data_IF_119874310103
#
_entry.id   IF_119874310103
#
_cell.length_a   1.000
_cell.length_b   1.000
_cell.length_c   1.000
_cell.angle_alpha   90.00
_cell.angle_beta   90.00
_cell.angle_gamma   90.00
#
_symmetry.space_group_name_H-M   'P 1'
#
loop_
_entity.id
_entity.type
_entity.pdbx_description
1 polymer ?
#
# COMPACT_ATOMS: atom_id res chain seq x y z
N UNK A 1 -21.32 16.76 -30.98
CA UNK A 1 -22.23 17.35 -29.81
C UNK A 1 -20.84 16.64 -29.06
N UNK A 2 -20.06 17.12 -28.12
CA UNK A 2 -18.83 16.95 -27.55
C UNK A 2 -19.31 16.11 -26.28
N UNK A 3 -19.02 14.66 -25.78
CA UNK A 3 -19.94 14.17 -24.41
C UNK A 3 -18.94 15.19 -23.30
N UNK A 4 -19.86 15.27 -22.51
CA UNK A 4 -19.44 16.51 -21.54
C UNK A 4 -18.91 15.55 -20.52
N UNK A 5 -18.05 13.80 -20.30
CA UNK A 5 -18.00 13.35 -19.20
C UNK A 5 -16.57 13.25 -18.73
N UNK A 6 -15.56 15.03 -18.99
CA UNK A 6 -14.63 15.03 -18.43
C UNK A 6 -14.08 15.75 -17.60
N UNK A 7 -15.16 16.12 -16.43
CA UNK A 7 -15.19 16.60 -15.05
C UNK A 7 -15.92 15.87 -14.25
N UNK A 8 -15.06 14.82 -13.79
CA UNK A 8 -15.07 14.62 -12.53
C UNK A 8 -14.34 15.57 -11.78
N UNK A 9 -15.30 16.19 -11.21
CA UNK A 9 -14.19 17.23 -9.64
C UNK A 9 -14.00 16.21 -8.84
N UNK A 10 -12.88 16.07 -8.16
CA UNK A 10 -11.97 15.10 -7.17
C UNK A 10 -13.15 15.49 -6.23
N UNK A 11 -13.10 14.31 -5.21
CA UNK A 11 -14.39 14.82 -4.45
C UNK A 11 -13.29 15.01 -3.09
N UNK A 12 -13.30 16.14 -2.61
CA UNK A 12 -12.12 16.72 -1.35
C UNK A 12 -12.68 16.13 -0.53
N UNK A 13 -12.39 15.31 0.10
CA UNK A 13 -12.32 15.15 1.33
C UNK A 13 -11.62 14.39 2.38
N UNK A 14 -11.31 15.36 3.69
CA UNK A 14 -10.08 15.29 4.63
C UNK A 14 -10.89 14.36 5.18
N UNK A 15 -9.77 12.96 5.97
CA UNK A 15 -10.22 12.65 7.26
C UNK A 15 -9.28 13.14 8.17
N UNK A 16 -10.25 13.52 9.44
CA UNK A 16 -9.69 14.11 10.29
C UNK A 16 -7.84 13.72 11.50
N UNK A 17 -7.45 12.57 11.58
CA UNK A 17 -6.28 12.14 11.78
C UNK A 17 -6.01 10.26 11.14
N UNK A 18 -4.95 10.44 10.56
CA UNK A 18 -4.28 9.13 10.64
C UNK A 18 -2.93 9.24 11.27
N UNK A 19 -2.83 7.32 10.98
CA UNK A 19 -1.47 6.97 11.48
C UNK A 19 -0.59 6.76 10.47
N UNK A 20 0.56 7.37 10.20
CA UNK A 20 1.51 7.42 9.67
C UNK A 20 3.21 7.23 10.00
N UNK A 21 3.60 6.24 9.03
CA UNK A 21 5.59 6.04 8.68
C UNK A 21 5.93 7.13 9.06
N UNK A 22 6.01 8.37 9.78
CA UNK A 22 6.87 9.19 9.70
C UNK A 22 7.94 8.89 10.10
N UNK A 23 9.44 10.22 8.96
CA UNK A 23 10.41 10.16 9.32
C UNK A 23 11.01 10.42 10.78
N UNK A 24 10.12 11.29 11.22
CA UNK A 24 10.22 12.55 12.94
C UNK A 24 9.96 11.42 13.73
N UNK A 25 10.73 10.76 14.48
CA UNK A 25 11.74 10.37 14.86
C UNK A 25 12.96 9.66 14.71
N UNK A 26 12.50 8.58 13.60
CA UNK A 26 12.83 7.45 13.42
C UNK A 26 13.82 7.57 12.12
N UNK A 27 15.05 7.77 12.40
CA UNK A 27 16.60 7.81 11.27
C UNK A 27 16.19 6.48 10.60
N UNK A 28 15.84 5.52 10.46
CA UNK A 28 15.32 4.36 9.45
C UNK A 28 14.45 4.81 8.19
N UNK A 29 13.04 5.39 8.84
CA UNK A 29 12.31 5.88 8.38
C UNK A 29 12.99 7.22 6.78
N UNK A 30 13.73 7.86 7.67
CA UNK A 30 15.01 8.71 7.07
C UNK A 30 15.09 8.78 6.00
N UNK A 31 16.15 7.78 5.94
CA UNK A 31 16.75 6.82 5.25
C UNK A 31 16.23 6.29 3.54
N UNK A 32 14.76 5.79 4.14
CA UNK A 32 13.47 5.35 3.16
C UNK A 32 13.38 6.35 2.41
N UNK A 33 12.75 7.11 3.07
CA UNK A 33 11.84 8.48 2.33
C UNK A 33 12.76 9.19 1.46
N UNK A 34 14.36 9.39 1.74
CA UNK A 34 15.52 10.17 1.59
C UNK A 34 15.64 9.00 -0.10
N UNK A 35 15.74 7.85 -0.17
CA UNK A 35 15.77 7.18 -0.98
C UNK A 35 14.73 7.27 -2.01
N UNK A 36 13.71 7.14 -1.73
CA UNK A 36 12.13 7.43 -2.61
C UNK A 36 12.39 8.71 -3.13
N UNK A 37 13.04 9.89 -2.38
CA UNK A 37 13.14 10.86 -3.05
C UNK A 37 14.15 10.93 -4.32
N UNK A 38 14.95 10.37 -3.88
CA UNK A 38 16.11 10.23 -5.12
C UNK A 38 15.77 9.42 -6.28
N UNK A 39 15.24 8.16 -6.10
CA UNK A 39 14.44 7.14 -7.31
C UNK A 39 12.95 7.90 -7.64
N UNK A 40 12.85 9.50 -7.56
CA UNK A 40 11.81 10.37 -8.37
C UNK A 40 10.04 8.79 -7.48
N UNK A 41 10.08 8.93 -6.89
CA UNK A 41 9.00 8.14 -6.01
C UNK A 41 9.04 8.24 -4.33
N UNK A 42 8.68 9.55 -4.48
CA UNK A 42 8.40 10.85 -3.18
C UNK A 42 7.08 10.79 -2.48
N UNK A 43 5.67 10.49 -3.65
CA UNK A 43 4.75 10.18 -3.10
C UNK A 43 3.85 9.25 -3.16
N UNK A 44 4.26 8.58 -2.04
CA UNK A 44 3.81 7.57 -1.63
C UNK A 44 2.25 7.46 -1.00
N UNK A 45 2.00 9.18 0.04
CA UNK A 45 0.85 8.98 0.18
C UNK A 45 -0.48 9.17 -0.71
N UNK A 46 -1.84 8.81 -0.27
CA UNK A 46 -3.14 9.11 -1.38
C UNK A 46 -3.62 10.19 -1.09
N UNK A 47 -2.92 11.26 -0.14
CA UNK A 47 -3.37 12.53 0.00
C UNK A 47 -2.99 13.35 -1.25
N UNK A 48 -3.42 14.87 -1.35
CA UNK A 48 -3.08 15.59 -2.13
C UNK A 48 -2.28 17.22 -1.55
N UNK A 49 -2.55 17.15 -0.09
CA UNK A 49 -1.58 17.54 1.19
C UNK A 49 0.07 17.50 0.87
N UNK A 50 0.87 18.74 0.86
CA UNK A 50 2.02 18.31 0.80
C UNK A 50 2.95 17.51 1.73
N UNK A 51 3.19 17.58 2.66
CA UNK A 51 3.25 16.71 3.95
C UNK A 51 2.58 15.53 3.78
N UNK A 52 1.82 15.18 3.74
CA UNK A 52 0.78 13.57 3.95
C UNK A 52 1.44 13.16 2.49
N UNK A 53 1.36 13.51 1.32
CA UNK A 53 1.11 12.96 0.37
C UNK A 53 2.56 11.71 0.45
N UNK A 54 3.85 12.81 0.87
CA UNK A 54 5.04 12.19 0.76
C UNK A 54 5.27 11.25 2.18
N UNK A 55 4.28 10.98 2.77
CA UNK A 55 4.40 10.10 3.63
C UNK A 55 3.37 8.54 3.80
N UNK A 56 4.00 7.34 3.55
CA UNK A 56 2.87 6.07 3.63
C UNK A 56 2.02 6.10 5.04
N UNK A 57 0.48 6.27 4.96
CA UNK A 57 -0.45 6.17 5.70
C UNK A 57 -1.07 5.47 6.39
N UNK A 58 -1.37 4.82 6.99
CA UNK A 58 -2.71 3.78 7.42
C UNK A 58 -3.26 4.16 8.38
N UNK A 59 -4.50 3.17 8.64
CA UNK A 59 -5.67 3.45 9.63
C UNK A 59 -6.13 4.91 9.87
N UNK A 60 -7.15 5.91 9.22
CA UNK A 60 -7.63 7.02 9.08
C UNK A 60 -8.85 6.71 10.14
N UNK A 61 -8.71 7.79 10.86
CA UNK A 61 -9.70 8.26 11.77
C UNK A 61 -10.44 9.37 11.71
N UNK A 62 -11.75 9.24 12.04
CA UNK A 62 -12.75 10.10 11.36
C UNK A 62 -13.57 10.81 12.65
N UNK A 63 -13.51 11.74 13.02
CA UNK A 63 -13.95 12.07 14.18
C UNK A 63 -15.24 13.15 13.96
N UNK A 64 -15.93 13.00 14.98
CA UNK A 64 -17.26 13.46 14.80
C UNK A 64 -17.60 14.07 16.19
N UNK A 65 -18.81 15.47 16.87
CA UNK A 65 -18.98 15.83 17.83
C UNK A 65 -19.85 14.46 18.43
N UNK A 66 -20.35 14.75 19.89
CA UNK A 66 -21.30 13.78 20.18
C UNK A 66 -22.48 13.78 19.26
N UNK A 67 -22.81 14.81 18.63
CA UNK A 67 -24.37 14.97 18.14
C UNK A 67 -24.21 14.94 16.51
N UNK A 68 -23.11 14.72 16.34
CA UNK A 68 -22.15 14.51 14.64
C UNK A 68 -23.19 13.19 14.27
N UNK A 69 -23.11 13.29 12.52
CA UNK A 69 -23.65 12.12 12.24
C UNK A 69 -23.01 10.95 11.78
N UNK A 70 -22.47 9.93 12.35
CA UNK A 70 -22.60 8.85 12.21
C UNK A 70 -22.32 8.19 10.57
N UNK A 71 -23.25 8.54 9.88
CA UNK A 71 -23.45 8.07 8.35
C UNK A 71 -22.52 8.67 7.70
N UNK A 72 -22.44 10.00 8.17
CA UNK A 72 -21.67 11.14 7.50
C UNK A 72 -19.88 10.43 7.49
N UNK A 73 -19.68 10.23 9.21
CA UNK A 73 -18.17 9.74 9.73
C UNK A 73 -17.91 8.80 8.99
N UNK A 74 -18.75 7.74 8.88
CA UNK A 74 -18.72 6.17 8.17
C UNK A 74 -18.43 6.80 6.61
N UNK A 75 -19.03 7.38 5.69
CA UNK A 75 -18.74 8.01 4.54
C UNK A 75 -17.22 8.09 4.20
N UNK A 76 -17.06 9.68 5.11
CA UNK A 76 -16.23 10.29 5.03
C UNK A 76 -14.36 8.92 5.07
N UNK A 77 -14.96 8.33 6.27
CA UNK A 77 -13.52 6.93 6.22
C UNK A 77 -14.04 6.17 5.23
N UNK A 78 -14.84 5.92 4.41
CA UNK A 78 -15.04 4.70 3.66
C UNK A 78 -13.93 5.48 2.38
N UNK A 79 -14.46 6.68 1.85
CA UNK A 79 -13.73 7.14 1.14
C UNK A 79 -11.81 7.44 1.18
N UNK A 80 -11.95 7.77 2.55
CA UNK A 80 -10.22 8.30 2.89
C UNK A 80 -9.50 6.58 2.81
N UNK A 81 -10.59 5.43 3.29
CA UNK A 81 -9.76 4.04 3.34
C UNK A 81 -9.74 3.48 1.87
N UNK A 82 -10.73 3.70 1.23
CA UNK A 82 -10.65 3.63 -0.31
C UNK A 82 -9.41 4.06 -0.82
N UNK A 83 -9.22 5.05 -1.12
CA UNK A 83 -8.28 5.83 -1.74
C UNK A 83 -6.69 5.44 -1.26
N UNK A 84 -6.67 5.24 -0.10
CA UNK A 84 -5.74 5.08 0.63
C UNK A 84 -4.97 3.09 0.12
N UNK A 85 -6.01 1.90 -0.15
CA UNK A 85 -5.86 0.65 -0.13
C UNK A 85 -5.33 0.94 -1.59
N UNK A 86 -6.56 2.03 -2.71
CA UNK A 86 -5.73 2.13 -4.02
C UNK A 86 -4.60 2.56 -4.23
N UNK A 87 -4.28 3.43 -3.49
CA UNK A 87 -2.94 3.79 -3.93
C UNK A 87 -1.50 2.74 -3.20
N UNK A 88 -1.89 2.29 -2.22
CA UNK A 88 -0.84 1.11 -1.94
C UNK A 88 -0.74 -0.16 -2.47
N UNK A 89 -2.20 -0.44 -3.49
CA UNK A 89 -2.13 -1.17 -4.59
C UNK A 89 -1.18 -0.48 -5.66
N UNK A 90 -1.28 0.29 -6.26
CA UNK A 90 -0.79 0.81 -7.08
C UNK A 90 0.48 1.14 -7.27
N UNK A 91 1.04 1.87 -5.93
CA UNK A 91 2.84 1.77 -5.46
C UNK A 91 3.30 -0.32 -5.49
N UNK A 92 2.31 -1.25 -5.06
CA UNK A 92 2.75 -2.65 -4.77
C UNK A 92 2.82 -3.44 -6.55
N UNK A 93 2.32 -2.64 -7.57
CA UNK A 93 2.30 -2.86 -8.90
C UNK A 93 3.35 -2.60 -9.48
N UNK A 94 3.23 -1.11 -9.23
CA UNK A 94 5.06 -0.48 -9.76
C UNK A 94 5.98 -1.70 -9.41
N UNK A 95 6.37 -1.93 -7.65
CA UNK A 95 7.62 -2.55 -7.61
C UNK A 95 7.28 -4.41 -8.54
N UNK A 96 5.98 -4.69 -8.33
CA UNK A 96 6.09 -6.17 -9.36
C UNK A 96 6.68 -6.18 -10.82
N UNK A 97 6.39 -4.86 -11.38
CA UNK A 97 6.68 -4.13 -12.65
C UNK A 97 8.19 -4.22 -12.85
N UNK A 98 8.53 -3.74 -11.98
CA UNK A 98 10.30 -3.35 -11.67
C UNK A 98 10.96 -4.58 -11.48
N UNK A 99 10.53 -5.61 -10.77
CA UNK A 99 11.02 -6.67 -10.58
C UNK A 99 11.02 -7.72 -12.01
N UNK A 100 9.99 -7.90 -12.80
CA UNK A 100 9.50 -8.33 -13.91
C UNK A 100 10.53 -7.70 -14.99
N UNK A 101 10.96 -6.33 -14.95
CA UNK A 101 11.83 -5.69 -15.70
C UNK A 101 13.36 -6.15 -15.46
N UNK A 102 13.60 -6.15 -14.22
CA UNK A 102 14.81 -6.90 -14.05
C UNK A 102 15.38 -8.21 -14.08
N UNK A 103 14.69 -9.05 -14.00
CA UNK A 103 14.13 -10.40 -13.91
C UNK A 103 14.80 -11.09 -15.69
N UNK A 104 14.02 -9.97 -16.41
CA UNK A 104 14.43 -10.24 -17.79
C UNK A 104 15.89 -9.72 -18.35
N UNK A 105 16.02 -8.67 -17.74
CA UNK A 105 17.19 -8.13 -18.14
C UNK A 105 19.01 -9.43 -17.60
N UNK A 106 18.18 -10.05 -16.77
CA UNK A 106 19.49 -10.64 -16.17
C UNK A 106 19.29 -12.45 -16.88
N UNK A 107 18.26 -12.60 -17.46
CA UNK A 107 18.09 -13.94 -18.43
C UNK A 107 18.94 -12.99 -20.29
N UNK A 108 19.07 -12.13 -20.33
CA UNK A 108 19.20 -11.97 -21.42
C UNK A 108 20.65 -11.63 -21.43
N UNK A 109 21.56 -10.91 -20.45
CA UNK A 109 22.71 -11.04 -19.92
C UNK A 109 23.56 -12.37 -19.72
N UNK A 110 22.63 -13.85 -19.06
CA UNK A 110 23.32 -14.40 -19.13
C UNK A 110 23.64 -15.81 -20.70
N UNK A 111 22.46 -15.92 -21.27
CA UNK A 111 22.48 -15.96 -22.93
C UNK A 111 23.61 -15.58 -23.70
N UNK A 112 24.17 -14.22 -23.31
CA UNK A 112 25.39 -13.70 -24.55
C UNK A 112 26.52 -14.18 -23.92
N UNK A 113 26.95 -14.93 -22.67
CA UNK A 113 28.18 -15.40 -22.16
C UNK A 113 28.82 -16.82 -22.25
N UNK A 114 27.77 -17.65 -23.45
CA UNK A 114 28.13 -18.51 -23.93
C UNK A 114 29.23 -18.88 -25.24
N UNK A 115 30.15 -18.18 -25.68
CA UNK A 115 31.05 -18.01 -26.58
C UNK A 115 31.79 -19.71 -26.86
N UNK A 116 30.57 -20.36 -27.62
CA UNK A 116 31.41 -21.48 -27.78
C UNK A 116 32.36 -21.59 -29.25
N UNK A 117 33.68 -22.10 -29.12
CA UNK A 117 34.43 -21.66 -30.25
C UNK A 117 34.60 -22.87 -30.74
N UNK A 118 34.57 -23.03 -31.93
CA UNK A 118 34.31 -23.96 -32.94
C UNK A 118 33.62 -25.36 -33.34
N UNK A 119 33.23 -25.50 -34.35
CA UNK A 119 31.88 -26.30 -35.08
C UNK A 119 31.74 -26.21 -36.43
N UNK A 120 32.44 -25.72 -37.51
CA UNK A 120 32.05 -25.74 -38.53
C UNK A 120 31.03 -27.26 -38.87
N UNK A 121 29.89 -26.18 -39.98
CA UNK A 121 29.24 -27.39 -40.77
C UNK A 121 27.88 -26.52 -41.38
N UNK A 122 27.90 -26.11 -42.66
CA UNK A 122 26.82 -25.75 -43.63
C UNK A 122 25.25 -25.49 -43.05
N UNK A 123 24.97 -23.89 -43.57
CA UNK A 123 23.44 -24.47 -44.13
C UNK A 123 22.37 -25.15 -43.77
N UNK A 124 21.15 -23.81 -42.93
CA UNK A 124 20.02 -23.61 -43.46
C UNK A 124 19.18 -22.31 -42.75
N UNK A 125 19.03 -21.95 -43.72
CA UNK A 125 18.57 -20.56 -43.82
C UNK A 125 16.58 -20.99 -42.93
N UNK A 126 16.81 -21.29 -41.69
CA UNK A 126 15.37 -20.74 -41.51
C UNK A 126 14.95 -19.64 -40.60
N UNK A 127 13.66 -19.00 -40.96
CA UNK A 127 12.87 -18.06 -40.38
C UNK A 127 13.13 -17.72 -38.86
N UNK A 128 13.56 -16.61 -38.44
CA UNK A 128 13.46 -16.27 -37.16
C UNK A 128 11.78 -15.58 -37.21
N UNK A 129 11.08 -16.47 -36.61
CA UNK A 129 10.28 -16.43 -35.87
C UNK A 129 10.13 -15.62 -34.81
N UNK A 130 10.13 -14.22 -34.84
CA UNK A 130 10.34 -13.85 -33.63
C UNK A 130 9.08 -14.12 -32.52
N UNK A 131 9.44 -14.95 -31.25
CA UNK A 131 9.00 -15.25 -30.70
C UNK A 131 8.36 -13.69 -29.77
N UNK A 132 6.60 -14.15 -30.25
CA UNK A 132 5.86 -13.08 -28.91
C UNK A 132 5.21 -13.53 -27.81
N UNK A 133 6.11 -14.83 -27.65
CA UNK A 133 5.25 -15.64 -26.09
C UNK A 133 5.81 -14.94 -24.76
N UNK A 134 7.27 -13.56 -25.09
CA UNK A 134 7.64 -13.35 -24.15
C UNK A 134 7.04 -11.97 -23.47
N UNK A 135 6.14 -11.21 -24.13
CA UNK A 135 5.22 -10.40 -23.74
C UNK A 135 3.88 -10.68 -23.25
N UNK A 136 3.30 -11.76 -23.23
CA UNK A 136 2.36 -13.14 -22.99
C UNK A 136 2.59 -13.52 -21.58
N UNK A 137 3.96 -13.34 -21.00
CA UNK A 137 4.44 -14.25 -19.82
C UNK A 137 4.99 -13.19 -19.46
N UNK A 138 4.96 -11.55 -19.74
CA UNK A 138 5.41 -10.23 -18.47
C UNK A 138 3.78 -10.21 -18.33
N UNK A 139 2.53 -9.91 -18.94
CA UNK A 139 1.62 -10.02 -18.82
C UNK A 139 0.65 -10.86 -17.57
N UNK A 140 1.50 -12.01 -18.04
CA UNK A 140 1.07 -13.13 -16.58
C UNK A 140 1.60 -13.01 -14.94
N UNK A 141 2.91 -12.38 -15.28
CA UNK A 141 3.51 -12.01 -13.89
C UNK A 141 3.16 -10.50 -13.17
N UNK A 142 2.62 -9.71 -13.57
CA UNK A 142 1.39 -8.57 -13.41
C UNK A 142 0.54 -9.10 -13.15
N UNK A 143 0.23 -10.33 -12.92
CA UNK A 143 -1.45 -10.63 -12.20
C UNK A 143 -0.69 -11.72 -11.38
N UNK A 144 0.01 -11.89 -10.58
CA UNK A 144 0.72 -12.35 -9.47
C UNK A 144 1.25 -11.17 -8.30
N UNK A 145 0.11 -10.11 -8.40
CA UNK A 145 0.47 -9.20 -6.92
C UNK A 145 -0.32 -9.98 -5.88
N UNK A 146 0.81 -10.89 -5.52
CA UNK A 146 -0.08 -11.50 -4.39
C UNK A 146 0.22 -10.95 -2.91
N UNK A 147 -0.99 -10.56 -2.14
CA UNK A 147 -0.74 -10.62 -0.70
C UNK A 147 -1.15 -8.97 -0.58
N UNK A 148 -1.26 -8.35 -1.15
CA UNK A 148 -1.99 -6.60 -0.91
C UNK A 148 -3.63 -6.43 -0.86
N UNK A 149 -4.19 -7.30 -2.33
CA UNK A 149 -5.34 -7.40 -2.08
C UNK A 149 -5.72 -7.89 -1.12
N UNK A 150 -5.48 -8.66 -0.08
CA UNK A 150 -5.80 -9.26 0.73
C UNK A 150 -5.57 -8.78 2.53
N UNK A 151 -4.41 -8.12 2.62
CA UNK A 151 -4.19 -7.82 4.20
C UNK A 151 -5.12 -6.14 4.72
N UNK A 152 -6.36 -6.81 5.36
CA UNK A 152 -6.96 -5.56 6.02
C UNK A 152 -6.45 -4.58 6.63
N UNK A 153 -6.79 -2.98 6.02
CA UNK A 153 -6.41 -2.44 7.15
C UNK A 153 -7.52 -1.53 8.02
N UNK A 154 -7.10 -1.23 9.16
CA UNK A 154 -8.09 -0.73 10.08
C UNK A 154 -8.39 0.56 9.70
N UNK A 155 -9.56 1.20 9.81
CA UNK A 155 -10.02 2.15 10.11
C UNK A 155 -10.97 2.33 11.63
N UNK A 156 -10.96 4.06 11.82
CA UNK A 156 -12.32 4.35 13.17
C UNK A 156 -12.92 5.88 12.95
N UNK A 157 -14.11 5.58 13.21
CA UNK A 157 -14.62 6.29 13.46
C UNK A 157 -15.07 6.38 14.76
N UNK A 158 -14.83 7.96 15.21
CA UNK A 158 -15.23 8.54 16.33
C UNK A 158 -16.62 9.41 16.73
N UNK A 159 -17.17 9.11 17.70
CA UNK A 159 -18.75 9.82 17.61
C UNK A 159 -19.16 10.52 19.22
N UNK A 160 -18.44 11.72 19.13
CA UNK A 160 -18.03 12.13 20.71
C UNK A 160 -17.13 10.88 21.51
N UNK A 161 -17.84 10.18 22.07
CA UNK A 161 -17.21 9.41 22.82
C UNK A 161 -17.20 7.70 22.69
N UNK A 162 -17.86 7.52 21.33
CA UNK A 162 -17.94 6.27 21.06
C UNK A 162 -17.42 6.31 19.76
N UNK A 163 -16.37 4.87 20.09
CA UNK A 163 -15.05 4.38 19.35
C UNK A 163 -15.87 3.15 18.41
N UNK A 164 -15.82 3.11 16.93
CA UNK A 164 -15.95 1.97 15.95
C UNK A 164 -14.56 1.93 15.22
N UNK A 165 -14.77 0.58 15.24
CA UNK A 165 -13.87 -0.11 13.96
C UNK A 165 -14.12 -1.14 13.02
N UNK A 166 -13.51 -0.50 12.29
CA UNK A 166 -13.79 -0.61 10.75
C UNK A 166 -12.34 -1.67 10.04
N UNK A 167 -12.74 -2.24 9.12
CA UNK A 167 -11.80 -3.30 8.46
C UNK A 167 -11.91 -2.94 6.90
N UNK A 168 -11.01 -2.46 6.11
CA UNK A 168 -11.20 -2.26 4.37
C UNK A 168 -10.24 -3.04 3.81
N UNK A 169 -10.19 -3.88 2.84
CA UNK A 169 -9.34 -4.16 1.92
C UNK A 169 -9.84 -4.45 0.63
N UNK A 170 -9.21 -4.59 -0.25
CA UNK A 170 -9.66 -4.72 -2.15
C UNK A 170 -9.24 -6.21 -2.26
N UNK A 171 -10.42 -6.68 -2.86
CA UNK A 171 -10.45 -8.04 -3.73
C UNK A 171 -9.83 -8.22 -4.98
N UNK A 172 -9.91 -9.28 -5.36
CA UNK A 172 -8.81 -9.43 -6.79
C UNK A 172 -9.27 -8.15 -7.67
N UNK A 173 -10.42 -7.97 -7.53
CA UNK A 173 -11.10 -6.72 -8.96
C UNK A 173 -10.91 -4.81 -8.84
N UNK A 174 -10.31 -4.91 -7.55
CA UNK A 174 -9.72 -3.72 -6.66
C UNK A 174 -11.03 -3.20 -6.07
N UNK A 175 -11.92 -3.92 -6.22
CA UNK A 175 -13.33 -2.94 -5.08
C UNK A 175 -12.74 -3.15 -4.14
N UNK A 176 -13.13 -2.37 -3.30
CA UNK A 176 -12.81 -1.91 -1.74
C UNK A 176 -14.26 -2.57 -1.25
N UNK A 177 -14.21 -3.19 0.26
CA UNK A 177 -14.65 -3.77 0.81
C UNK A 177 -14.93 -3.63 2.30
N UNK A 178 -15.32 -3.09 2.53
CA UNK A 178 -15.32 -2.58 4.33
C UNK A 178 -16.43 -2.89 4.80
N UNK A 179 -16.26 -3.76 6.11
CA UNK A 179 -16.48 -4.46 7.30
C UNK A 179 -16.66 -4.07 8.36
N UNK A 180 -17.67 -3.91 9.26
CA UNK A 180 -17.70 -3.09 10.63
C UNK A 180 -18.74 -2.23 10.68
N UNK A 181 -19.03 -1.68 11.82
CA UNK A 181 -18.04 -1.93 12.95
C UNK A 181 -18.41 -3.07 13.51
N UNK A 182 -17.01 -3.42 13.97
CA UNK A 182 -16.66 -4.82 14.99
C UNK A 182 -17.75 -4.94 16.25
N UNK A 183 -18.69 -4.62 16.33
CA UNK A 183 -19.46 -4.46 17.88
C UNK A 183 -19.31 -5.97 18.66
N UNK A 184 -18.72 -7.27 18.43
CA UNK A 184 -18.97 -8.29 18.89
C UNK A 184 -17.46 -8.30 19.98
N UNK A 185 -16.19 -7.89 19.34
CA UNK A 185 -15.13 -7.93 19.62
C UNK A 185 -14.84 -5.98 20.59
N UNK A 186 -15.35 -5.39 20.01
CA UNK A 186 -14.69 -3.92 20.59
C UNK A 186 -16.22 -3.50 20.98
N UNK A 187 -17.26 -4.12 21.23
CA UNK A 187 -18.70 -3.18 21.59
C UNK A 187 -18.51 -2.52 23.23
N UNK A 188 -18.63 -1.39 22.86
CA UNK A 188 -18.60 -0.09 24.20
C UNK A 188 -16.92 0.44 24.12
N UNK A 189 -16.39 0.64 23.22
CA UNK A 189 -15.22 1.29 23.06
C UNK A 189 -15.14 2.98 23.57
N UNK A 190 -15.54 3.42 24.29
CA UNK A 190 -16.22 4.30 24.70
C UNK A 190 -15.05 5.09 25.81
N UNK A 191 -14.76 6.38 25.63
CA UNK A 191 -14.44 7.34 27.02
C UNK A 191 -15.33 7.94 28.15
N UNK A 192 -16.44 7.02 28.31
CA UNK A 192 -17.27 7.32 29.35
C UNK A 192 -16.95 6.99 30.74
N UNK A 193 -16.03 5.84 30.24
CA UNK A 193 -15.56 4.67 31.75
C UNK A 193 -14.28 4.89 31.67
N UNK A 194 -13.40 4.33 32.85
CA UNK A 194 -11.72 3.96 33.11
C UNK A 194 -11.93 2.54 32.12
N UNK A 195 -12.71 1.92 32.47
CA UNK A 195 -12.75 0.47 31.50
C UNK A 195 -12.55 0.21 30.34
N UNK A 196 -13.16 1.32 29.73
CA UNK A 196 -13.72 1.95 28.44
C UNK A 196 -12.55 2.46 27.33
N UNK A 197 -11.48 3.26 28.54
CA UNK A 197 -10.42 4.09 28.21
C UNK A 197 -9.03 3.25 28.19
N UNK A 198 -8.94 1.94 29.14
CA UNK A 198 -8.19 1.07 29.06
C UNK A 198 -7.93 0.36 27.72
N UNK A 199 -9.51 -0.04 27.26
CA UNK A 199 -9.98 -0.53 26.42
C UNK A 199 -9.34 -0.21 24.93
N UNK A 200 -9.92 1.08 24.50
CA UNK A 200 -9.46 2.15 23.87
C UNK A 200 -7.75 2.01 23.64
N UNK A 201 -7.12 2.50 24.79
CA UNK A 201 -5.37 2.27 24.67
C UNK A 201 -5.05 1.30 24.01
N UNK A 202 -5.94 -0.39 24.25
CA UNK A 202 -5.40 -1.45 23.85
C UNK A 202 -5.90 -1.21 22.60
N UNK A 203 -7.17 -0.95 22.15
CA UNK A 203 -7.42 -1.08 20.71
C UNK A 203 -6.29 -0.45 19.62
N UNK A 204 -5.37 0.75 20.35
CA UNK A 204 -4.35 1.77 19.59
C UNK A 204 -3.29 0.68 19.54
N UNK A 205 -2.92 0.59 20.77
CA UNK A 205 -1.52 -0.59 20.77
C UNK A 205 -1.79 -1.68 19.86
N UNK A 206 -2.82 -2.24 19.22
CA UNK A 206 -2.82 -3.27 18.44
C UNK A 206 -2.98 -2.51 17.21
N UNK A 207 -3.74 -1.54 16.97
CA UNK A 207 -3.71 -0.76 15.77
C UNK A 207 -2.27 -0.72 15.45
N UNK A 208 -1.31 -0.12 16.00
CA UNK A 208 0.01 -0.14 15.95
C UNK A 208 0.79 -1.39 15.53
N UNK A 209 0.51 -2.06 16.66
CA UNK A 209 1.75 -3.30 16.47
C UNK A 209 1.28 -4.27 15.08
N UNK A 210 -0.10 -3.95 14.32
CA UNK A 210 -0.26 -4.47 13.35
C UNK A 210 0.33 -3.85 12.17
N UNK A 211 0.09 -2.56 12.36
CA UNK A 211 0.63 -1.67 11.48
C UNK A 211 2.67 -1.96 10.94
N UNK A 212 2.85 -2.08 12.43
CA UNK A 212 4.96 -2.12 12.87
C UNK A 212 4.97 -3.84 12.65
N UNK A 213 3.67 -4.68 11.88
CA UNK A 213 4.11 -5.73 12.27
C UNK A 213 4.90 -6.57 11.16
N UNK A 214 6.08 -7.05 10.98
CA UNK A 214 7.04 -7.21 9.81
C UNK A 214 6.98 -8.16 9.01
N UNK A 215 6.26 -9.41 9.31
CA UNK A 215 5.34 -10.50 8.64
C UNK A 215 3.63 -10.20 7.92
N UNK A 216 3.53 -8.97 8.89
CA UNK A 216 2.07 -8.66 7.94
C UNK A 216 2.04 -7.27 7.67
N UNK A 217 1.15 -6.61 7.70
CA UNK A 217 0.92 -5.15 6.90
C UNK A 217 2.33 -4.02 6.70
N UNK A 218 2.93 -3.83 8.09
CA UNK A 218 3.87 -3.08 8.24
C UNK A 218 5.31 -3.47 7.24
N UNK A 219 5.50 -4.82 7.21
CA UNK A 219 6.48 -5.66 6.90
C UNK A 219 6.45 -5.40 5.20
N UNK A 220 4.59 -5.76 5.10
CA UNK A 220 4.05 -5.83 3.57
C UNK A 220 4.80 -4.75 2.79
N UNK A 221 3.99 -3.04 3.49
CA UNK A 221 4.13 -1.76 2.72
C UNK A 221 5.82 -1.30 3.27
N UNK A 222 6.19 -1.35 4.46
CA UNK A 222 7.63 -0.98 4.36
C UNK A 222 8.66 -1.45 3.87
N UNK A 223 8.81 -2.96 4.21
CA UNK A 223 9.63 -3.86 3.86
C UNK A 223 9.54 -4.33 2.12
N UNK A 224 8.64 -4.55 1.36
CA UNK A 224 8.33 -5.08 -0.02
C UNK A 224 7.89 -3.27 -0.81
N UNK A 225 6.91 -2.84 -0.28
CA UNK A 225 6.39 -2.03 -1.20
C UNK A 225 7.68 -0.58 -1.43
N UNK A 226 8.10 0.21 -0.39
CA UNK A 226 8.89 1.45 -0.04
C UNK A 226 10.55 1.03 -0.05
N UNK A 227 10.53 -0.54 0.16
CA UNK A 227 11.82 -0.49 -0.45
C UNK A 227 11.91 -0.95 -1.62
N UNK A 228 11.04 -1.40 -2.50
CA UNK A 228 11.19 -1.93 -3.67
C UNK A 228 11.35 -0.81 -4.24
N UNK A 229 10.30 0.32 -4.44
CA UNK A 229 10.51 1.50 -5.18
C UNK A 229 11.29 2.45 -4.65
N UNK A 230 12.22 2.68 -3.81
CA UNK A 230 13.38 3.22 -3.29
C UNK A 230 14.81 2.49 -3.83
N UNK A 231 14.51 1.19 -4.60
CA UNK A 231 15.90 0.30 -4.99
C UNK A 231 16.31 0.08 -3.69
N UNK A 232 16.39 -1.09 -3.44
CA UNK A 232 17.49 -1.80 -3.07
C UNK A 232 18.28 -1.89 -2.29
N UNK A 233 18.30 -0.87 -1.33
CA UNK A 233 19.83 -0.17 -0.64
C UNK A 233 19.51 -1.12 0.77
N UNK A 234 20.61 -1.55 1.30
CA UNK A 234 20.75 -2.34 2.24
C UNK A 234 19.87 -2.50 3.30
N UNK A 235 19.38 -3.63 3.46
CA UNK A 235 18.16 -4.05 4.66
C UNK A 235 18.32 -3.08 5.78
N UNK A 236 16.95 -2.38 5.90
CA UNK A 236 16.84 -2.10 7.22
C UNK A 236 16.57 -3.52 8.21
N UNK A 237 18.01 -3.65 9.17
CA UNK A 237 18.12 -4.64 9.94
C UNK A 237 17.60 -3.85 11.17
N UNK A 238 15.81 -3.73 11.38
CA UNK A 238 15.48 -3.35 12.51
C UNK A 238 16.66 -3.31 13.94
N UNK A 239 17.28 -2.68 13.92
CA UNK A 239 18.12 -3.21 15.03
C UNK A 239 17.28 -3.12 16.75
N UNK A 240 17.22 -4.31 17.40
CA UNK A 240 16.53 -4.24 18.47
C UNK A 240 16.90 -3.28 19.10
N UNK A 241 15.72 -2.38 19.91
CA UNK A 241 15.79 -1.35 21.25
C UNK A 241 15.20 -1.60 22.19
#
# INVERSE_FOLDING_TARGET
MPSNLDKLTPIERKTNFAFSYSHRPSPGFESLYDRLRVANNADVGHTTDTFTKRTALFSGIEVKPTFGDKAEAELQMSIWIAASLRKKAELAKRVAFKETLRGADVKVSANERNPNPAGDDEDTCEAYTRDTQSVADCASAANNVPILATLPEPALTIVGHEHYIYYAYLDSADNTHILGPDIDRFGNVSTRSIRGIFALVRLYERILEYGMDERGFGGHILGWVLEGLAGRGASLKCRDA
#
